data_IF_554934220724
#
_entry.id   IF_554934220724
#
_cell.length_a   1.000
_cell.length_b   1.000
_cell.length_c   1.000
_cell.angle_alpha   90.00
_cell.angle_beta   90.00
_cell.angle_gamma   90.00
#
_symmetry.space_group_name_H-M   'P 1'
#
loop_
_entity.id
_entity.type
_entity.pdbx_description
1 polymer ?
#
# COMPACT_ATOMS: atom_id res chain seq x y z
N UNK A 1 6.51 -6.13 0.65
CA UNK A 1 5.11 -7.05 1.51
C UNK A 1 4.17 -6.97 0.34
N UNK A 2 3.77 -8.00 -0.04
CA UNK A 2 3.03 -8.48 -1.10
C UNK A 2 1.68 -8.80 -0.31
N UNK A 3 0.81 -8.14 -0.52
CA UNK A 3 -1.33 -7.98 -0.13
C UNK A 3 -1.46 -8.88 -1.07
N UNK A 4 -2.32 -10.01 -1.07
CA UNK A 4 -3.07 -10.65 -1.89
C UNK A 4 -4.75 -10.76 -1.13
N UNK A 5 -5.77 -10.91 -2.09
CA UNK A 5 -7.20 -11.34 -1.10
C UNK A 5 -6.87 -12.45 -0.15
N UNK A 6 -7.40 -12.03 0.90
CA UNK A 6 -7.78 -12.89 2.12
C UNK A 6 -6.19 -12.65 2.72
N UNK A 7 -5.37 -12.14 2.83
CA UNK A 7 -4.24 -11.89 3.94
C UNK A 7 -4.42 -11.58 5.42
N UNK A 8 -3.86 -11.83 6.27
CA UNK A 8 -4.33 -11.78 7.64
C UNK A 8 -4.34 -10.24 8.17
N UNK A 9 -5.08 -9.91 9.18
CA UNK A 9 -5.44 -8.97 9.82
C UNK A 9 -4.11 -8.61 10.24
N UNK A 10 -3.60 -6.84 9.92
CA UNK A 10 -1.77 -6.78 10.22
C UNK A 10 -2.43 -4.88 10.09
N UNK A 11 -1.78 -4.54 11.55
CA UNK A 11 -0.87 -3.07 11.15
C UNK A 11 -0.16 -3.01 10.98
N UNK A 12 0.81 -2.06 10.47
CA UNK A 12 1.99 -1.86 10.32
C UNK A 12 2.31 -0.48 10.31
N UNK A 13 3.60 0.27 10.65
CA UNK A 13 4.38 1.39 9.79
C UNK A 13 4.78 0.88 8.42
N UNK A 14 4.83 2.27 7.68
CA UNK A 14 5.46 2.66 6.04
C UNK A 14 6.89 3.35 6.76
N UNK A 15 7.95 2.79 6.11
CA UNK A 15 9.25 3.71 6.00
C UNK A 15 9.37 3.99 4.23
N UNK A 16 9.77 5.59 3.94
CA UNK A 16 9.56 5.63 2.59
C UNK A 16 10.24 4.62 2.01
N UNK A 17 9.52 4.63 1.20
CA UNK A 17 9.08 3.56 -0.19
C UNK A 17 8.55 3.78 -1.16
N UNK A 18 8.85 2.66 -2.27
CA UNK A 18 8.08 2.46 -3.27
C UNK A 18 6.83 1.41 -3.16
N UNK A 19 5.90 1.79 -3.73
CA UNK A 19 4.27 1.32 -3.51
C UNK A 19 3.44 0.71 -4.44
N UNK A 20 3.83 -0.51 -5.18
CA UNK A 20 2.63 -0.87 -6.37
C UNK A 20 1.61 -1.61 -5.61
N UNK A 21 0.67 -1.52 -6.95
CA UNK A 21 -0.97 -2.09 -6.88
C UNK A 21 -0.76 -2.39 -8.17
N UNK A 22 -1.73 -3.01 -8.42
CA UNK A 22 -2.53 -3.69 -9.53
C UNK A 22 -4.14 -3.73 -9.66
N UNK A 23 -4.52 -3.07 -10.70
CA UNK A 23 -5.69 -2.82 -11.15
C UNK A 23 -5.98 -3.62 -12.27
N UNK A 24 -6.91 -4.38 -13.00
CA UNK A 24 -7.24 -5.09 -13.83
C UNK A 24 -6.03 -5.41 -14.98
N UNK A 25 -5.45 -5.87 -13.86
CA UNK A 25 -3.85 -6.32 -14.87
C UNK A 25 -2.90 -4.79 -15.13
N UNK A 26 -3.65 -3.51 -15.27
CA UNK A 26 -2.58 -2.74 -15.28
C UNK A 26 -1.93 -2.47 -13.88
N UNK A 27 -0.95 -1.92 -13.95
CA UNK A 27 0.44 -1.82 -12.82
C UNK A 27 -0.06 0.23 -12.64
N UNK A 28 0.34 0.31 -11.11
CA UNK A 28 0.22 1.44 -11.09
C UNK A 28 1.58 1.53 -9.87
N UNK A 29 2.67 2.58 -9.46
CA UNK A 29 3.45 2.95 -8.66
C UNK A 29 3.42 4.35 -8.36
N UNK A 30 3.37 4.36 -6.91
CA UNK A 30 3.38 5.62 -6.03
C UNK A 30 5.28 5.64 -5.54
N UNK A 31 5.33 6.91 -4.81
CA UNK A 31 6.04 6.96 -3.44
C UNK A 31 5.47 7.38 -2.52
N UNK A 32 5.93 6.84 -1.54
CA UNK A 32 5.00 7.11 -0.10
C UNK A 32 6.27 7.52 0.71
N UNK A 33 5.98 8.27 1.72
CA UNK A 33 7.31 9.51 2.73
C UNK A 33 7.25 8.45 3.57
N UNK A 34 6.27 7.51 4.39
CA UNK A 34 5.88 6.83 5.63
C UNK A 34 4.56 6.87 5.58
N UNK A 35 4.07 6.30 7.21
CA UNK A 35 2.73 6.16 7.55
C UNK A 35 2.58 5.00 7.98
N UNK A 36 1.26 4.70 8.31
CA UNK A 36 0.66 3.34 8.76
C UNK A 36 -0.12 3.05 7.38
N UNK A 37 0.04 1.29 7.59
CA UNK A 37 -0.84 0.02 6.57
C UNK A 37 -1.66 -0.34 7.23
N UNK A 38 -2.85 -0.13 7.34
CA UNK A 38 -3.57 -0.97 8.02
C UNK A 38 -4.51 -2.11 7.00
N UNK A 39 -4.13 -3.58 7.00
CA UNK A 39 -4.85 -4.94 6.19
C UNK A 39 -6.25 -5.19 7.13
N UNK A 40 -7.57 -5.21 6.49
CA UNK A 40 -8.25 -5.94 6.90
C UNK A 40 -8.48 -7.28 5.93
N UNK A 41 -9.65 -8.40 6.09
CA UNK A 41 -9.78 -9.17 5.60
C UNK A 41 -10.38 -8.50 4.22
N UNK A 42 -11.44 -7.26 3.71
CA UNK A 42 -11.96 -7.18 2.98
C UNK A 42 -11.42 -5.63 1.94
N UNK A 43 -10.00 -5.02 2.96
CA UNK A 43 -9.70 -3.59 2.66
C UNK A 43 -8.14 -3.47 2.77
N UNK A 44 -7.18 -3.09 2.40
CA UNK A 44 -6.40 -2.03 2.89
C UNK A 44 -5.64 -0.62 2.58
N UNK A 45 -6.14 -0.08 3.24
CA UNK A 45 -6.11 1.14 3.83
C UNK A 45 -4.45 1.75 4.22
N UNK A 46 -3.97 2.80 3.90
CA UNK A 46 -3.32 3.06 3.69
C UNK A 46 -3.57 4.68 4.23
N UNK A 47 -2.84 5.13 5.38
CA UNK A 47 -2.36 6.62 5.57
C UNK A 47 -1.22 6.72 5.67
N UNK A 48 -0.77 7.95 4.83
CA UNK A 48 0.48 8.07 4.33
C UNK A 48 0.58 9.79 4.45
N UNK A 49 1.63 10.24 4.77
CA UNK A 49 2.19 11.53 5.39
C UNK A 49 2.18 12.22 3.72
N UNK A 50 2.75 11.70 2.57
CA UNK A 50 3.20 12.18 1.85
C UNK A 50 2.60 10.98 0.80
N UNK A 51 2.01 11.69 -0.76
CA UNK A 51 2.37 10.27 -1.75
C UNK A 51 2.43 11.07 -3.38
N UNK A 52 3.28 10.20 -4.01
CA UNK A 52 3.03 10.69 -5.40
C UNK A 52 3.48 9.74 -6.18
N UNK A 53 2.46 9.79 -7.53
CA UNK A 53 2.49 8.98 -8.84
C UNK A 53 4.03 9.00 -9.38
N UNK A 54 4.94 7.42 -9.42
CA UNK A 54 5.86 7.59 -10.38
C UNK A 54 5.02 7.66 -11.91
N UNK A 55 6.03 8.80 -12.58
CA UNK A 55 5.32 8.56 -14.10
C UNK A 55 6.49 7.82 -14.78
#
# INVERSE_FOLDING_TARGET
>A
MGILYGHIPIVSTIVTSEMTYKVNNKEYKLSIAGGILQVEQEFVKILADEVEPIS
#
